data_IF_471042392858
#
_entry.id   IF_471042392858
#
_cell.length_a   1.000
_cell.length_b   1.000
_cell.length_c   1.000
_cell.angle_alpha   90.00
_cell.angle_beta   90.00
_cell.angle_gamma   90.00
#
_symmetry.space_group_name_H-M   'P 1'
#
loop_
_entity.id
_entity.type
_entity.pdbx_description
1 polymer ?
#
# COMPACT_ATOMS: atom_id res chain seq x y z
N UNK A 1 4.43 -18.93 46.80
CA UNK A 1 2.67 -19.36 46.50
C UNK A 1 2.06 -17.66 47.04
N UNK A 2 1.09 -17.34 46.11
CA UNK A 2 0.97 -17.36 44.75
C UNK A 2 0.51 -15.93 44.13
N UNK A 3 0.64 -15.79 42.63
CA UNK A 3 0.41 -14.55 42.06
C UNK A 3 -0.25 -14.03 42.17
N UNK A 4 -0.72 -12.92 41.80
CA UNK A 4 -1.88 -12.17 41.24
C UNK A 4 -1.98 -12.47 40.09
N UNK A 5 -3.28 -12.62 39.32
CA UNK A 5 -4.06 -12.51 38.14
C UNK A 5 -4.22 -11.57 37.65
N UNK A 6 -4.44 -11.00 36.14
CA UNK A 6 -4.84 -9.77 34.97
C UNK A 6 -5.70 -10.77 34.84
N UNK A 7 -6.86 -9.70 35.38
CA UNK A 7 -7.97 -9.80 34.34
C UNK A 7 -8.56 -8.49 33.55
N UNK A 8 -8.37 -9.61 32.26
CA UNK A 8 -8.82 -9.02 30.89
C UNK A 8 -10.17 -8.14 31.01
N UNK A 9 -10.43 -6.98 31.00
CA UNK A 9 -11.71 -6.43 30.99
C UNK A 9 -12.34 -6.09 29.56
N UNK A 10 -13.17 -6.70 28.93
CA UNK A 10 -13.78 -6.29 27.56
C UNK A 10 -14.38 -4.95 27.04
N UNK A 11 -14.32 -4.19 26.59
CA UNK A 11 -15.58 -3.40 25.29
C UNK A 11 -16.51 -2.55 25.65
N UNK A 12 -15.56 -1.39 25.28
CA UNK A 12 -16.68 -0.42 25.42
C UNK A 12 -16.54 0.76 23.83
N UNK A 13 -16.95 0.45 23.09
CA UNK A 13 -17.58 1.32 21.73
C UNK A 13 -17.93 2.18 21.84
N UNK A 14 -17.45 3.23 21.48
CA UNK A 14 -17.73 5.20 21.51
C UNK A 14 -18.10 5.12 20.53
N UNK A 15 -19.29 5.86 19.83
CA UNK A 15 -20.19 6.33 18.84
C UNK A 15 -19.82 7.48 18.87
N UNK A 16 -19.01 7.94 17.38
CA UNK A 16 -19.77 9.57 17.24
C UNK A 16 -20.45 9.79 15.61
N UNK A 17 -21.32 10.79 15.81
CA UNK A 17 -22.38 10.82 14.68
C UNK A 17 -21.96 12.20 13.73
N UNK A 18 -21.78 12.44 12.89
CA UNK A 18 -21.45 13.06 11.36
C UNK A 18 -22.56 13.20 10.65
N UNK A 19 -23.67 14.28 10.89
CA UNK A 19 -24.44 14.72 9.75
C UNK A 19 -25.42 12.85 9.81
N UNK A 20 -26.67 13.10 9.03
CA UNK A 20 -27.57 12.39 8.41
C UNK A 20 -27.53 10.42 8.20
N UNK A 21 -26.03 10.88 7.98
CA UNK A 21 -25.52 9.46 7.05
C UNK A 21 -24.54 8.14 7.75
N UNK A 22 -25.55 6.92 8.44
CA UNK A 22 -24.57 6.19 8.73
C UNK A 22 -23.84 5.30 8.19
N UNK A 23 -22.15 6.18 8.07
CA UNK A 23 -21.50 5.38 7.19
C UNK A 23 -20.80 4.48 8.74
N UNK A 24 -21.22 2.86 8.46
CA UNK A 24 -20.77 1.85 9.12
C UNK A 24 -18.85 2.03 8.54
N UNK A 25 -18.33 2.26 9.81
CA UNK A 25 -16.68 2.05 9.67
C UNK A 25 -16.44 0.45 10.25
N UNK A 26 -16.77 -0.39 9.19
CA UNK A 26 -16.83 -2.07 9.15
C UNK A 26 -15.13 -2.05 8.48
N UNK A 27 -14.30 -2.08 9.43
CA UNK A 27 -13.05 -1.93 9.04
C UNK A 27 -11.65 -1.07 8.49
N UNK A 28 -11.45 -0.34 9.66
CA UNK A 28 -10.31 -0.21 10.17
C UNK A 28 -10.01 -1.74 10.76
N UNK A 29 -9.13 -2.13 10.09
CA UNK A 29 -8.83 -3.29 10.93
C UNK A 29 -7.29 -2.64 11.42
N UNK A 30 -7.60 -2.65 12.99
CA UNK A 30 -6.08 -2.63 13.68
C UNK A 30 -5.25 -4.07 13.37
N UNK A 31 -3.81 -2.98 12.66
CA UNK A 31 -2.65 -4.04 12.31
C UNK A 31 -2.97 -5.09 13.26
N UNK A 32 -2.80 -6.40 12.51
CA UNK A 32 -3.33 -7.73 13.10
C UNK A 32 -2.16 -7.78 13.71
N UNK A 33 -2.17 -8.25 15.58
CA UNK A 33 -1.32 -8.26 16.45
C UNK A 33 -0.69 -9.56 16.45
N UNK A 34 -0.94 -10.10 15.18
CA UNK A 34 -0.76 -12.10 15.59
C UNK A 34 0.93 -12.51 13.88
N UNK A 35 0.88 -11.09 13.22
CA UNK A 35 2.07 -10.98 12.63
C UNK A 35 3.40 -11.27 13.41
N UNK A 36 4.30 -12.14 13.14
CA UNK A 36 5.68 -12.65 14.35
C UNK A 36 6.43 -11.10 13.67
N UNK A 37 6.76 -10.50 14.53
CA UNK A 37 7.53 -9.44 14.16
C UNK A 37 9.16 -9.85 13.61
N UNK A 38 9.33 -11.16 13.38
CA UNK A 38 10.19 -11.83 12.48
C UNK A 38 10.27 -11.79 11.47
N UNK A 39 8.79 -12.26 10.89
CA UNK A 39 9.28 -12.33 9.27
C UNK A 39 9.23 -11.51 8.30
N UNK A 40 8.99 -10.25 8.49
CA UNK A 40 9.02 -9.01 7.83
C UNK A 40 9.99 -8.37 7.86
N UNK A 41 11.44 -9.01 7.30
CA UNK A 41 13.01 -8.34 7.00
C UNK A 41 12.70 -7.27 6.20
N UNK A 42 12.87 -6.06 6.31
CA UNK A 42 12.83 -5.20 5.68
C UNK A 42 14.38 -5.22 5.19
N UNK A 43 14.42 -5.17 3.81
CA UNK A 43 15.69 -5.25 3.16
C UNK A 43 17.08 -4.47 2.99
N UNK A 44 16.81 -3.42 4.10
CA UNK A 44 17.38 -2.08 4.51
C UNK A 44 17.33 -1.35 2.68
N UNK A 45 16.39 -1.31 2.08
CA UNK A 45 16.36 -0.47 0.48
C UNK A 45 15.93 0.75 1.55
N UNK A 46 15.68 1.67 0.66
CA UNK A 46 15.31 2.91 0.65
C UNK A 46 14.13 3.54 -0.05
N UNK A 47 12.95 4.31 0.43
CA UNK A 47 11.69 4.65 -0.36
C UNK A 47 12.35 6.34 -1.13
N UNK A 48 11.73 6.70 -1.82
CA UNK A 48 12.28 7.94 -2.74
C UNK A 48 12.52 9.41 -1.87
N UNK A 49 12.27 9.17 -0.99
CA UNK A 49 12.62 10.25 0.03
C UNK A 49 14.27 10.00 0.61
N UNK A 50 14.97 8.73 0.25
CA UNK A 50 16.30 7.95 0.73
C UNK A 50 16.05 7.48 2.66
N UNK A 51 14.49 7.67 2.67
CA UNK A 51 14.57 7.00 3.92
C UNK A 51 14.17 5.65 4.43
N UNK A 52 14.41 4.83 5.18
CA UNK A 52 13.82 3.80 5.16
C UNK A 52 12.56 2.87 4.75
N UNK A 53 12.37 1.86 3.53
CA UNK A 53 11.18 1.70 2.80
C UNK A 53 10.35 1.19 3.99
N UNK A 54 8.62 1.53 3.75
CA UNK A 54 7.66 1.02 4.82
C UNK A 54 7.20 -0.09 3.75
N UNK A 55 6.34 -1.11 5.06
CA UNK A 55 5.69 -1.68 4.27
C UNK A 55 4.48 -1.29 3.41
N UNK A 56 4.65 -1.89 2.38
CA UNK A 56 2.97 -1.27 1.22
C UNK A 56 2.22 -2.09 1.66
N UNK A 57 1.71 -3.91 1.59
CA UNK A 57 0.49 -4.34 1.84
C UNK A 57 1.14 -5.70 2.41
N UNK A 58 0.75 -6.35 3.44
CA UNK A 58 0.28 -7.71 3.87
C UNK A 58 -1.07 -8.97 3.44
N UNK A 59 -1.75 -7.88 3.44
CA UNK A 59 -2.92 -8.44 2.85
C UNK A 59 -3.80 -7.98 2.18
N UNK A 60 -3.80 -8.01 0.55
CA UNK A 60 -3.18 -9.31 0.07
C UNK A 60 -1.29 -9.32 0.35
N UNK A 61 -0.75 -9.92 0.26
CA UNK A 61 0.52 -9.87 0.43
C UNK A 61 1.28 -9.46 -0.81
N UNK A 62 1.97 -8.62 -0.79
CA UNK A 62 2.57 -7.67 -2.27
C UNK A 62 4.25 -7.84 -2.08
N UNK A 63 4.39 -7.12 -3.27
CA UNK A 63 6.27 -7.51 -3.59
C UNK A 63 6.86 -8.32 -4.55
N UNK A 64 7.91 -8.27 -5.10
CA UNK A 64 7.88 -9.00 -5.76
C UNK A 64 8.69 -10.59 -5.26
N UNK A 65 8.92 -10.14 -4.12
CA UNK A 65 9.42 -11.34 -3.17
C UNK A 65 8.83 -11.67 -1.98
N UNK A 66 7.57 -11.49 -2.31
CA UNK A 66 6.27 -11.30 -1.34
C UNK A 66 6.66 -11.53 -0.24
N UNK A 67 7.40 -10.36 0.23
CA UNK A 67 7.59 -9.84 1.64
C UNK A 67 6.99 -9.40 2.17
N UNK A 68 5.94 -7.78 1.62
CA UNK A 68 5.06 -7.06 1.62
C UNK A 68 5.70 -5.83 1.36
N UNK A 69 6.47 -5.47 0.80
CA UNK A 69 7.42 -4.23 0.53
C UNK A 69 7.99 -4.25 -1.04
N UNK A 70 7.94 -2.69 -1.80
CA UNK A 70 8.18 -3.00 -2.96
C UNK A 70 9.89 -2.85 -2.95
N UNK A 71 10.46 -4.05 -2.23
CA UNK A 71 11.95 -4.21 -2.55
C UNK A 71 12.16 -4.48 -3.58
N UNK A 72 13.23 -4.35 -4.46
CA UNK A 72 14.23 -5.00 -6.08
C UNK A 72 15.39 -5.24 -6.11
N UNK A 73 15.53 -6.53 -7.15
CA UNK A 73 16.82 -6.57 -7.44
C UNK A 73 16.94 -7.17 -8.95
N UNK A 74 17.97 -7.73 -9.29
CA UNK A 74 18.37 -7.82 -10.43
C UNK A 74 17.69 -8.83 -11.23
N UNK A 75 16.65 -9.60 -10.98
CA UNK A 75 15.89 -10.44 -11.07
C UNK A 75 14.67 -9.89 -11.52
N UNK A 76 14.16 -8.73 -10.67
CA UNK A 76 12.72 -8.06 -10.80
C UNK A 76 13.45 -7.22 -12.09
N UNK A 77 13.15 -7.66 -13.39
CA UNK A 77 12.99 -7.02 -14.48
C UNK A 77 12.36 -5.61 -15.23
N UNK A 78 11.10 -6.24 -13.92
CA UNK A 78 9.74 -5.17 -14.06
C UNK A 78 9.90 -4.23 -13.09
N UNK A 79 10.92 -4.04 -12.25
CA UNK A 79 10.49 -3.46 -11.02
C UNK A 79 9.60 -3.06 -10.95
N UNK A 80 8.81 -3.54 -10.04
CA UNK A 80 7.95 -3.46 -8.40
C UNK A 80 7.90 -2.85 -7.32
N UNK A 81 8.72 -1.34 -7.71
CA UNK A 81 9.32 -0.86 -7.32
C UNK A 81 8.38 0.55 -6.44
N UNK A 82 6.74 0.56 -7.17
CA UNK A 82 5.96 1.33 -6.91
C UNK A 82 4.77 0.94 -6.18
N UNK A 83 4.17 1.31 -4.91
CA UNK A 83 3.29 0.91 -4.09
C UNK A 83 1.95 1.78 -4.30
N UNK A 84 1.59 1.14 -5.13
CA UNK A 84 0.22 1.49 -5.90
C UNK A 84 -0.99 1.20 -5.15
N UNK A 85 -1.76 2.31 -4.41
CA UNK A 85 -3.36 1.94 -3.93
C UNK A 85 -4.46 1.78 -5.62
N UNK A 86 -4.69 0.77 -6.02
CA UNK A 86 -4.79 0.71 -7.26
C UNK A 86 -6.76 1.11 -7.16
N UNK A 87 -6.45 1.40 -8.97
CA UNK A 87 -8.42 1.84 -8.79
C UNK A 87 -8.90 1.15 -9.61
N UNK A 88 -9.80 1.15 -9.84
CA UNK A 88 -10.68 0.79 -11.32
C UNK A 88 -10.31 0.80 -12.42
N UNK A 89 -9.74 1.78 -12.92
CA UNK A 89 -9.83 2.60 -14.31
C UNK A 89 -8.12 2.26 -14.33
N UNK A 90 -7.49 2.24 -13.40
CA UNK A 90 -5.90 1.76 -13.57
C UNK A 90 -6.26 0.13 -13.54
N UNK A 91 -6.83 -0.34 -12.98
CA UNK A 91 -7.27 -1.84 -13.71
C UNK A 91 -7.36 -2.61 -14.72
N UNK A 92 -8.83 -1.91 -15.02
CA UNK A 92 -8.84 -1.63 -16.54
C UNK A 92 -7.78 -1.30 -17.68
N UNK A 93 -7.51 -0.45 -17.02
CA UNK A 93 -6.19 -0.13 -18.29
C UNK A 93 -5.29 -1.16 -18.24
N UNK A 94 -4.76 -1.07 -17.18
CA UNK A 94 -3.39 -2.44 -16.99
C UNK A 94 -3.97 -3.39 -17.86
N UNK A 95 -5.46 -3.69 -17.72
CA UNK A 95 -5.70 -5.03 -18.68
C UNK A 95 -5.90 -4.77 -20.22
N UNK A 96 -6.14 -3.24 -20.01
CA UNK A 96 -6.13 -3.43 -22.04
C UNK A 96 -5.04 -3.10 -22.28
N UNK A 97 -3.72 -3.32 -22.13
CA UNK A 97 -2.81 -2.81 -22.13
C UNK A 97 -1.22 -4.18 -21.86
N UNK A 98 -2.80 -5.13 -21.69
CA UNK A 98 -1.92 -6.65 -21.67
C UNK A 98 -0.88 -6.85 -20.21
N UNK A 99 -1.66 -6.51 -18.73
CA UNK A 99 -0.78 -6.46 -17.67
C UNK A 99 -2.72 -6.80 -17.10
N UNK A 100 -3.25 -7.64 -17.15
CA UNK A 100 -3.94 -8.45 -16.08
C UNK A 100 -3.60 -8.18 -15.25
N UNK A 101 -4.24 -7.64 -14.28
CA UNK A 101 -4.15 -7.35 -12.37
C UNK A 101 -5.53 -7.57 -11.80
N UNK A 102 -6.49 -8.30 -12.45
CA UNK A 102 -7.38 -8.73 -11.70
C UNK A 102 -7.42 -10.02 -11.92
N UNK A 103 -7.11 -10.68 -12.89
CA UNK A 103 -7.67 -12.20 -12.70
C UNK A 103 -6.55 -13.25 -11.86
N UNK A 104 -7.18 -14.22 -10.86
CA UNK A 104 -6.36 -14.90 -9.78
C UNK A 104 -5.12 -15.66 -10.78
N UNK A 105 -4.25 -15.53 -10.43
CA UNK A 105 -3.29 -16.89 -10.19
C UNK A 105 -2.57 -17.60 -9.29
N UNK A 106 -3.30 -18.29 -8.46
CA UNK A 106 -2.85 -18.94 -7.11
C UNK A 106 -1.80 -20.16 -7.13
N UNK A 107 -1.30 -20.25 -8.73
CA UNK A 107 -0.03 -20.71 -8.73
C UNK A 107 1.19 -20.04 -8.24
N UNK A 108 0.98 -18.63 -8.66
CA UNK A 108 2.24 -17.57 -8.16
C UNK A 108 1.75 -16.54 -6.84
N UNK A 109 1.40 -17.25 -6.41
CA UNK A 109 0.23 -16.36 -4.92
C UNK A 109 -0.35 -14.91 -4.80
N UNK A 110 -0.77 -15.15 -6.40
CA UNK A 110 -1.25 -13.89 -6.63
C UNK A 110 -3.19 -13.91 -6.64
N UNK A 111 -3.34 -13.22 -6.03
CA UNK A 111 -5.16 -13.30 -5.57
C UNK A 111 -5.93 -12.33 -6.42
N UNK A 112 -5.20 -11.61 -7.35
CA UNK A 112 -6.01 -10.95 -8.40
C UNK A 112 -6.60 -9.50 -7.44
N UNK A 113 -6.42 -8.25 -7.74
CA UNK A 113 -6.62 -7.46 -7.11
C UNK A 113 -8.08 -6.53 -7.25
N UNK A 114 -8.31 -5.97 -6.29
CA UNK A 114 -9.91 -5.11 -6.26
C UNK A 114 -9.10 -3.54 -6.09
N UNK A 115 -10.14 -2.64 -6.59
CA UNK A 115 -9.79 -1.14 -5.75
C UNK A 115 -9.70 -1.28 -4.73
N UNK A 116 -8.56 -0.09 -4.17
CA UNK A 116 -8.30 -0.18 -2.91
C UNK A 116 -7.47 -0.74 -2.33
N UNK A 117 -7.12 -1.80 -3.20
CA UNK A 117 -5.94 -3.15 -2.36
C UNK A 117 -4.53 -1.98 -2.95
N UNK A 118 -3.86 -2.34 -1.67
CA UNK A 118 -1.93 -1.79 -2.34
C UNK A 118 -1.31 -3.01 -2.79
N UNK A 119 -0.67 -2.53 -3.90
CA UNK A 119 0.02 -3.85 -4.45
C UNK A 119 1.36 -2.64 -5.23
N UNK A 120 2.86 -3.46 -5.36
CA UNK A 120 4.04 -3.56 -6.21
C UNK A 120 3.88 -3.63 -7.28
N UNK A 121 3.62 -2.48 -8.03
CA UNK A 121 3.66 -2.14 -9.63
C UNK A 121 4.58 -2.00 -10.59
N UNK A 122 5.04 -2.58 -11.37
CA UNK A 122 5.92 -2.19 -12.37
C UNK A 122 6.46 -0.93 -12.44
N UNK A 123 7.15 -0.10 -12.08
CA UNK A 123 7.27 1.35 -12.60
C UNK A 123 7.25 2.18 -13.75
N UNK A 124 7.41 1.24 -14.93
CA UNK A 124 7.09 1.74 -16.17
C UNK A 124 5.64 1.27 -16.19
N UNK A 125 5.09 0.31 -16.02
CA UNK A 125 3.52 0.03 -16.25
C UNK A 125 2.82 1.43 -15.31
N UNK A 126 3.04 1.69 -14.50
CA UNK A 126 2.31 2.82 -13.75
C UNK A 126 3.02 3.94 -14.35
N UNK A 127 3.84 4.36 -14.69
CA UNK A 127 4.04 5.94 -15.95
C UNK A 127 3.29 5.37 -17.26
N UNK A 128 3.41 4.55 -17.50
CA UNK A 128 2.60 4.39 -18.66
C UNK A 128 0.88 4.82 -18.36
N UNK A 129 0.23 3.91 -17.73
CA UNK A 129 -1.16 4.64 -16.82
C UNK A 129 -1.05 6.60 -16.46
N UNK A 130 0.45 6.94 -15.98
CA UNK A 130 0.42 8.33 -15.57
C UNK A 130 0.34 8.48 -17.44
N UNK A 131 1.07 8.53 -17.87
CA UNK A 131 0.72 9.25 -19.40
C UNK A 131 -0.64 9.20 -20.19
N UNK A 132 -0.92 7.84 -19.78
CA UNK A 132 -2.81 7.82 -20.11
C UNK A 132 -3.83 8.31 -19.73
N UNK A 133 -3.52 9.10 -18.35
CA UNK A 133 -4.29 10.19 -17.34
C UNK A 133 -5.17 8.86 -16.08
N UNK A 134 -4.69 8.21 -15.76
CA UNK A 134 -5.48 6.96 -15.24
C UNK A 134 -4.67 5.87 -14.26
N UNK A 135 -3.33 7.00 -13.74
CA UNK A 135 -2.54 6.35 -12.98
C UNK A 135 -2.97 6.42 -11.34
N UNK A 136 -2.72 4.91 -10.83
CA UNK A 136 -3.11 5.11 -9.22
C UNK A 136 -2.83 5.77 -8.75
N UNK A 137 -3.10 6.45 -7.21
CA UNK A 137 -2.37 6.97 -5.99
C UNK A 137 -1.43 5.71 -5.63
N UNK A 138 -0.38 6.57 -5.56
CA UNK A 138 0.93 6.09 -4.50
C UNK A 138 1.11 6.49 -3.39
N UNK A 139 1.62 5.13 -2.26
CA UNK A 139 2.72 5.14 -0.68
C UNK A 139 3.76 6.03 -1.33
N UNK A 140 4.37 6.94 -0.85
CA UNK A 140 5.60 7.00 -1.12
C UNK A 140 6.44 6.56 -0.54
N UNK A 141 5.82 6.61 1.09
CA UNK A 141 6.77 5.77 1.84
C UNK A 141 7.43 4.82 1.86
N UNK A 142 6.46 3.97 1.16
CA UNK A 142 6.37 2.60 0.32
C UNK A 142 6.83 2.10 -0.73
N UNK A 143 7.10 3.26 -1.17
CA UNK A 143 7.44 3.33 -3.00
C UNK A 143 9.31 3.08 -2.66
N UNK A 144 10.06 2.30 -3.59
CA UNK A 144 10.98 2.29 -3.78
C UNK A 144 12.52 3.27 -4.34
N UNK A 145 13.29 3.74 -4.28
CA UNK A 145 13.84 4.64 -4.61
C UNK A 145 14.50 4.24 -6.13
N UNK A 146 14.15 2.84 -6.09
CA UNK A 146 14.78 2.57 -7.64
C UNK A 146 13.66 2.70 -9.04
N UNK A 147 12.61 3.23 -8.16
CA UNK A 147 11.26 3.66 -9.24
C UNK A 147 11.44 4.56 -9.84
N UNK A 148 12.53 5.69 -8.94
CA UNK A 148 12.64 7.13 -10.05
C UNK A 148 13.88 6.68 -10.82
N UNK A 149 14.47 5.52 -11.01
CA UNK A 149 15.06 4.91 -12.39
C UNK A 149 14.27 5.32 -13.65
N UNK A 150 12.99 5.13 -13.33
CA UNK A 150 12.00 5.59 -14.59
C UNK A 150 10.59 6.42 -14.55
N UNK A 151 10.18 6.69 -13.04
CA UNK A 151 9.48 7.96 -12.76
C UNK A 151 9.91 8.85 -12.27
N UNK A 152 9.62 10.13 -13.04
CA UNK A 152 10.15 11.45 -11.87
C UNK A 152 9.26 11.25 -10.47
N UNK A 153 10.53 11.81 -9.50
CA UNK A 153 9.36 12.31 -8.73
C UNK A 153 8.34 12.75 -8.69
N UNK A 154 8.26 13.97 -9.57
CA UNK A 154 7.34 15.09 -9.44
C UNK A 154 5.94 14.32 -10.20
N UNK A 155 5.86 13.17 -10.20
CA UNK A 155 4.74 12.27 -11.16
C UNK A 155 3.84 11.49 -9.33
N UNK A 156 4.95 11.02 -9.02
CA UNK A 156 4.92 10.13 -8.29
C UNK A 156 4.02 10.76 -7.01
N UNK A 157 4.62 12.19 -6.36
CA UNK A 157 3.96 13.50 -5.83
C UNK A 157 2.83 13.56 -6.24
N UNK A 158 2.16 13.94 -7.40
CA UNK A 158 0.95 14.31 -7.74
C UNK A 158 0.00 13.08 -7.51
N UNK A 159 0.22 12.27 -7.27
CA UNK A 159 -0.40 10.78 -7.31
C UNK A 159 0.03 10.41 -5.77
N UNK A 160 0.44 11.37 -4.66
CA UNK A 160 0.81 10.73 -3.63
C UNK A 160 -0.66 10.39 -2.63
N UNK A 161 -0.53 9.40 -2.05
CA UNK A 161 -1.68 8.77 -1.37
C UNK A 161 -1.40 8.70 0.54
N UNK A 162 -0.31 9.17 0.73
CA UNK A 162 0.26 9.02 2.42
C UNK A 162 -0.95 10.25 2.86
N UNK A 163 -1.01 10.11 4.26
CA UNK A 163 -1.52 10.81 4.85
C UNK A 163 -0.42 11.68 5.53
N UNK A 164 -0.33 13.20 5.79
CA UNK A 164 0.80 14.15 6.17
C UNK A 164 0.87 13.27 7.75
N UNK A 165 1.91 13.55 8.36
CA UNK A 165 2.89 12.86 9.66
C UNK A 165 1.89 13.92 11.08
N UNK A 166 1.56 14.96 10.36
CA UNK A 166 0.88 16.22 10.99
C UNK A 166 -0.36 16.47 10.81
N UNK A 167 -1.33 15.63 11.25
CA UNK A 167 -3.07 16.02 10.97
C UNK A 167 -3.14 17.48 11.34
N UNK A 168 -2.50 18.34 11.58
CA UNK A 168 -2.87 19.57 12.18
C UNK A 168 -2.89 20.69 10.81
N UNK A 169 -2.09 20.06 9.85
CA UNK A 169 -2.42 20.50 8.16
C UNK A 169 -3.39 20.48 7.64
N UNK A 170 -4.63 19.64 8.26
CA UNK A 170 -6.01 19.69 7.91
C UNK A 170 -6.91 20.15 8.57
N UNK A 171 -6.69 21.14 9.36
CA UNK A 171 -7.07 21.47 10.74
C UNK A 171 -7.26 22.98 10.26
N UNK A 172 -6.56 23.95 9.51
CA UNK A 172 -6.46 25.34 8.92
C UNK A 172 -6.94 25.13 7.64
N UNK A 173 -8.60 24.83 7.72
CA UNK A 173 -9.41 25.63 6.51
C UNK A 173 -9.95 26.95 7.04
N UNK A 174 -9.75 27.67 5.85
CA UNK A 174 -9.89 28.98 5.93
C UNK A 174 -11.08 29.20 4.67
#
# INVERSE_FOLDING_TARGET
MIGARVSVETRRTRCFTIGSTRVALTRFRPYASDVNENTVQNTDQNNVFGEPLEVCSLEPLTGFYRDGFTNTGPEDIGSHTVCAVVTAEFLEHQRSIGNDLSTPHPQFGFPGLKPGDRWGVCAGRWLQAYHDGVAAPVVLKATNEAALSAVPIEALTEHAADVPDDPSVFADGD
#
